data_IF_178931527265
#
_entry.id   IF_178931527265
#
_cell.length_a   1.000
_cell.length_b   1.000
_cell.length_c   1.000
_cell.angle_alpha   90.00
_cell.angle_beta   90.00
_cell.angle_gamma   90.00
#
_symmetry.space_group_name_H-M   'P 1'
#
loop_
_entity.id
_entity.type
_entity.pdbx_description
1 polymer ?
#
# COMPACT_ATOMS: atom_id res chain seq x y z
N UNK A 1 1.94 -1.80 -29.95
CA UNK A 1 2.40 -2.30 -28.95
C UNK A 1 1.65 -1.43 -28.27
N UNK A 2 0.89 -1.61 -27.24
CA UNK A 2 0.53 -0.63 -26.24
C UNK A 2 1.53 -1.04 -24.73
N UNK A 3 2.79 0.12 -24.75
CA UNK A 3 3.66 0.20 -23.46
C UNK A 3 2.79 0.33 -22.28
N UNK A 4 2.57 -0.74 -21.78
CA UNK A 4 2.24 -0.85 -20.26
C UNK A 4 1.99 0.53 -19.95
N UNK A 5 0.72 1.29 -19.62
CA UNK A 5 1.03 2.72 -19.17
C UNK A 5 0.99 2.59 -17.08
N UNK A 6 2.13 3.15 -16.84
CA UNK A 6 1.73 3.17 -15.59
C UNK A 6 0.99 3.63 -14.55
N UNK A 7 0.08 3.02 -13.88
CA UNK A 7 -1.33 3.95 -13.14
C UNK A 7 -0.48 4.89 -12.55
N UNK A 8 -1.92 6.00 -12.08
CA UNK A 8 -1.28 6.87 -11.09
C UNK A 8 -1.85 6.72 -9.84
N UNK A 9 -1.05 5.24 -9.39
CA UNK A 9 -1.00 4.89 -8.24
C UNK A 9 -0.37 3.61 -7.63
N UNK A 10 -0.77 3.70 -6.00
CA UNK A 10 0.13 2.79 -5.55
C UNK A 10 -1.40 1.91 -4.80
N UNK A 11 -0.83 0.30 -5.26
CA UNK A 11 -1.84 -0.66 -4.71
C UNK A 11 -1.41 -1.70 -3.57
N UNK A 12 -2.56 -2.44 -2.83
CA UNK A 12 -1.86 -3.00 -1.66
C UNK A 12 -2.36 -4.12 -1.96
N UNK A 13 -1.75 -5.36 -1.66
CA UNK A 13 -2.14 -6.60 -2.08
C UNK A 13 -1.62 -7.15 -0.76
N UNK A 14 -2.91 -8.25 -0.41
CA UNK A 14 -2.70 -9.44 0.94
C UNK A 14 -1.59 -10.64 -0.18
N UNK A 15 -0.62 -10.89 0.40
CA UNK A 15 0.18 -12.12 0.18
C UNK A 15 0.29 -13.23 1.17
N UNK A 16 -0.66 -12.91 2.23
CA UNK A 16 -0.57 -14.51 2.65
C UNK A 16 -0.93 -15.89 2.09
N UNK A 17 -1.60 -15.84 1.08
CA UNK A 17 -1.49 -16.92 0.01
C UNK A 17 -1.70 -16.38 -1.21
N UNK A 18 -0.54 -16.27 -1.50
CA UNK A 18 0.45 -15.40 -2.87
C UNK A 18 -0.47 -16.09 -4.47
N UNK A 19 -0.82 -17.34 -3.97
CA UNK A 19 -1.28 -17.89 -5.12
C UNK A 19 -2.71 -17.48 -5.55
N UNK A 20 -3.60 -16.84 -4.15
CA UNK A 20 -4.71 -15.55 -4.42
C UNK A 20 -4.95 -14.45 -4.36
N UNK A 21 -3.93 -13.89 -4.51
CA UNK A 21 -3.26 -12.49 -4.37
C UNK A 21 -4.59 -11.37 -4.39
N UNK A 22 -5.12 -11.23 -3.03
CA UNK A 22 -5.96 -10.01 -2.74
C UNK A 22 -5.75 -9.02 -2.58
N UNK A 23 -6.83 -8.07 -3.63
CA UNK A 23 -6.25 -6.67 -3.47
C UNK A 23 -7.27 -5.99 -2.12
N UNK A 24 -6.24 -5.63 -1.16
CA UNK A 24 -6.62 -5.06 0.14
C UNK A 24 -6.75 -3.50 -0.16
N UNK A 25 -6.48 -2.51 -0.82
CA UNK A 25 -6.88 -1.25 -0.99
C UNK A 25 -6.01 -0.48 -1.95
N UNK A 26 -6.00 0.94 -2.27
CA UNK A 26 -4.80 1.07 -3.14
C UNK A 26 -5.26 3.12 -2.39
N UNK A 27 -4.14 3.32 -3.01
CA UNK A 27 -4.12 5.05 -3.17
C UNK A 27 -4.18 5.77 -4.38
N UNK A 28 -4.87 6.02 -4.72
CA UNK A 28 -5.15 6.60 -6.47
C UNK A 28 -4.85 8.31 -6.23
N UNK A 29 -3.31 8.59 -7.62
CA UNK A 29 -2.65 10.17 -7.34
C UNK A 29 -4.06 10.85 -8.42
N UNK A 30 -4.68 12.02 -7.90
CA UNK A 30 -5.92 12.56 -8.43
C UNK A 30 -5.06 13.85 -7.95
N UNK A 31 -4.22 13.79 -7.53
CA UNK A 31 -3.06 15.50 -7.96
C UNK A 31 -2.36 14.96 -8.42
N UNK A 32 -2.07 16.49 -9.86
CA UNK A 32 -1.07 16.47 -10.93
C UNK A 32 0.48 16.55 -10.36
N UNK A 33 0.66 16.95 -8.93
CA UNK A 33 2.19 16.61 -8.31
C UNK A 33 2.27 15.22 -8.01
N UNK A 34 1.34 14.42 -8.46
CA UNK A 34 2.16 13.23 -7.96
C UNK A 34 2.08 11.97 -9.15
N UNK A 35 2.47 12.07 -10.00
CA UNK A 35 2.46 11.21 -11.12
C UNK A 35 3.77 10.56 -11.34
N UNK A 36 3.84 8.71 -12.00
CA UNK A 36 4.90 8.14 -11.87
C UNK A 36 5.66 8.10 -10.77
N UNK A 37 4.63 6.99 -9.69
CA UNK A 37 5.13 6.65 -8.83
C UNK A 37 7.11 5.19 -8.95
N UNK A 38 7.76 5.66 -8.79
CA UNK A 38 9.15 5.23 -8.88
C UNK A 38 9.70 4.43 -7.84
N UNK A 39 9.89 4.86 -6.45
CA UNK A 39 10.19 4.45 -5.45
C UNK A 39 9.84 4.66 -4.24
N UNK A 40 9.29 3.76 -3.06
CA UNK A 40 8.79 3.86 -1.88
C UNK A 40 9.51 3.15 -1.00
N UNK A 41 9.34 3.72 0.60
CA UNK A 41 9.43 3.44 1.93
C UNK A 41 8.63 3.16 2.89
N UNK A 42 8.46 1.99 3.36
CA UNK A 42 7.27 2.17 4.74
C UNK A 42 8.40 2.55 5.75
N UNK A 43 7.75 3.01 6.60
CA UNK A 43 8.37 3.43 7.77
C UNK A 43 7.55 2.72 9.06
N UNK A 44 7.32 1.73 10.09
CA UNK A 44 6.38 1.14 11.15
C UNK A 44 6.22 2.16 12.02
N UNK A 45 5.47 2.33 12.50
CA UNK A 45 5.23 2.80 13.54
C UNK A 45 5.30 2.34 14.78
N UNK A 46 7.04 2.46 15.66
CA UNK A 46 7.30 0.80 16.78
C UNK A 46 6.36 1.13 17.65
N UNK A 47 5.16 1.71 18.38
CA UNK A 47 4.16 1.54 19.24
C UNK A 47 3.11 0.96 18.74
N UNK A 48 2.95 0.93 17.47
CA UNK A 48 1.77 0.52 17.02
C UNK A 48 1.68 -0.56 15.48
N UNK A 49 2.12 -1.88 15.67
CA UNK A 49 2.70 -2.55 14.46
C UNK A 49 1.69 -2.35 13.37
N UNK A 50 0.42 -1.93 13.68
CA UNK A 50 -0.98 -1.57 12.18
C UNK A 50 -1.05 -0.39 11.90
N UNK A 51 0.22 0.37 12.11
CA UNK A 51 -0.11 1.75 11.71
C UNK A 51 1.82 1.91 11.07
N UNK A 52 1.54 3.09 10.10
CA UNK A 52 2.92 3.68 9.78
C UNK A 52 2.64 4.81 8.49
N UNK A 53 3.81 4.69 8.36
CA UNK A 53 4.47 6.16 7.21
C UNK A 53 4.23 5.28 5.36
N UNK A 54 3.84 5.31 4.82
CA UNK A 54 4.43 4.85 3.19
C UNK A 54 4.97 6.55 2.57
N UNK A 55 5.89 6.44 2.11
CA UNK A 55 7.06 8.01 1.47
C UNK A 55 7.00 7.22 0.08
N UNK A 56 6.18 8.14 -0.39
CA UNK A 56 6.72 7.50 -2.05
C UNK A 56 7.71 8.78 -2.56
N UNK A 57 8.26 8.64 -4.23
CA UNK A 57 9.26 9.13 -4.93
C UNK A 57 8.25 9.58 -6.48
N UNK A 58 7.76 11.15 -6.72
CA UNK A 58 7.47 10.76 -7.99
C UNK A 58 8.52 11.17 -8.93
N UNK A 59 9.07 10.46 -9.65
CA UNK A 59 10.04 10.70 -10.93
C UNK A 59 9.27 11.72 -11.69
N UNK A 60 8.43 12.08 -12.54
CA UNK A 60 7.78 12.54 -13.45
C UNK A 60 7.86 13.93 -13.10
N UNK A 61 7.47 14.48 -11.49
CA UNK A 61 7.55 15.46 -10.88
C UNK A 61 8.39 16.32 -9.46
N UNK A 62 9.06 15.16 -9.07
CA UNK A 62 10.13 15.70 -8.37
C UNK A 62 9.64 15.37 -6.93
N UNK A 63 8.67 15.34 -6.74
CA UNK A 63 8.41 15.39 -5.14
C UNK A 63 8.30 14.15 -4.68
N UNK A 64 8.00 14.13 -3.05
CA UNK A 64 7.55 13.31 -2.11
C UNK A 64 6.03 13.47 -1.91
N UNK A 65 5.31 12.81 -1.67
CA UNK A 65 4.50 12.09 -0.69
C UNK A 65 4.84 11.51 0.36
N UNK A 66 4.26 11.93 1.24
CA UNK A 66 3.90 10.86 2.63
C UNK A 66 2.33 10.85 2.78
N UNK A 67 2.17 9.19 2.72
CA UNK A 67 0.84 8.72 3.19
C UNK A 67 0.56 7.95 4.85
N UNK A 68 -0.38 8.23 5.22
CA UNK A 68 -0.64 7.02 6.23
C UNK A 68 -1.23 5.70 6.30
N UNK A 69 -1.11 5.06 6.39
CA UNK A 69 -0.79 3.27 5.79
C UNK A 69 -1.62 3.13 7.71
N UNK A 70 -3.03 2.49 7.67
CA UNK A 70 -3.38 2.15 8.56
C UNK A 70 -3.74 0.60 8.20
N UNK A 71 -3.39 -0.68 8.94
CA UNK A 71 -3.77 -1.90 8.45
C UNK A 71 -4.89 -2.44 9.69
N UNK A 72 -5.85 -2.49 9.13
CA UNK A 72 -7.31 -3.00 9.45
C UNK A 72 -7.19 -4.38 9.47
N UNK A 73 -6.65 -4.66 11.09
CA UNK A 73 -6.18 -6.19 10.97
C UNK A 73 -7.65 -6.84 10.77
N UNK A 74 -8.01 -8.21 10.12
CA UNK A 74 -9.50 -8.71 10.34
C UNK A 74 -9.27 -8.60 11.66
N UNK A 75 -10.77 -8.97 12.30
CA UNK A 75 -11.05 -9.38 13.67
C UNK A 75 -10.68 -11.49 13.83
N UNK A 76 -9.17 -11.57 14.62
CA UNK A 76 -9.10 -12.93 14.35
C UNK A 76 -10.21 -13.84 14.61
N UNK A 77 -10.19 -14.61 13.48
CA UNK A 77 -11.18 -15.98 13.27
C UNK A 77 -11.02 -16.12 14.82
N UNK A 78 -12.53 -16.53 15.30
CA UNK A 78 -12.76 -17.25 16.75
C UNK A 78 -11.69 -18.20 16.65
N UNK A 79 -10.84 -18.57 17.43
CA UNK A 79 -9.88 -20.03 17.90
C UNK A 79 -11.37 -20.83 18.42
N UNK A 80 -11.37 -22.12 17.35
CA UNK A 80 -12.10 -23.00 18.17
C UNK A 80 -11.15 -23.69 18.68
N UNK A 81 -11.16 -23.94 20.05
CA UNK A 81 -10.35 -24.78 20.82
C UNK A 81 -11.38 -26.59 20.49
N UNK A 82 -10.46 -27.23 19.65
CA UNK A 82 -10.97 -28.45 20.12
C UNK A 82 -10.94 -28.96 21.30
N UNK A 83 -11.62 -29.44 21.52
CA UNK A 83 -11.60 -30.39 22.72
C UNK A 83 -11.59 -32.09 22.31
#
# INVERSE_FOLDING_TARGET
MVSPQRGDGILAYDLTHPEQGKSIGGIFFRDRRHRGPESMVFLPDNSNPDQGLLVASFEYTGTLGVFSVAHQANPPLPLTLCD
#
